data_IF_321065933982
#
_entry.id   IF_321065933982
#
_cell.length_a   1.000
_cell.length_b   1.000
_cell.length_c   1.000
_cell.angle_alpha   90.00
_cell.angle_beta   90.00
_cell.angle_gamma   90.00
#
_symmetry.space_group_name_H-M   'P 1'
#
loop_
_entity.id
_entity.type
_entity.pdbx_description
1 polymer ?
#
# COMPACT_ATOMS: atom_id res chain seq x y z
N UNK A 1 5.78 -9.60 17.30
CA UNK A 1 6.14 -9.62 16.27
C UNK A 1 7.35 -9.14 15.76
N UNK A 2 8.34 -9.87 14.86
CA UNK A 2 10.05 -9.79 14.68
C UNK A 2 9.65 -9.33 13.49
N UNK A 3 9.51 -9.46 12.26
CA UNK A 3 9.28 -9.15 10.97
C UNK A 3 8.01 -8.67 10.53
N UNK A 4 7.72 -7.75 9.40
CA UNK A 4 6.83 -6.96 8.84
C UNK A 4 7.57 -6.97 7.47
N UNK A 5 6.79 -6.96 6.63
CA UNK A 5 6.84 -6.42 5.14
C UNK A 5 5.55 -6.49 4.60
N UNK A 6 5.55 -4.95 4.32
CA UNK A 6 4.23 -4.62 3.83
C UNK A 6 4.36 -3.92 2.23
N UNK A 7 3.18 -3.41 1.41
CA UNK A 7 3.26 -2.98 0.31
C UNK A 7 2.06 -2.47 0.02
N UNK A 8 1.83 -1.38 -1.05
CA UNK A 8 1.06 -0.59 -1.39
C UNK A 8 1.42 -0.41 -2.70
N UNK A 9 0.78 -1.15 -4.03
CA UNK A 9 0.99 -1.22 -4.90
C UNK A 9 -0.16 -0.78 -5.75
N UNK A 10 -0.35 0.65 -6.66
CA UNK A 10 -0.96 0.47 -7.26
C UNK A 10 -0.39 1.22 -8.98
N UNK A 11 -1.50 1.30 -10.25
CA UNK A 11 -1.64 1.44 -11.65
C UNK A 11 -1.80 3.06 -11.97
N UNK A 12 -2.56 3.37 -11.05
CA UNK A 12 -3.27 4.69 -11.26
C UNK A 12 -2.51 6.02 -11.98
N UNK A 13 -1.04 6.21 -11.65
CA UNK A 13 0.09 7.13 -12.21
C UNK A 13 0.90 6.35 -13.60
N UNK A 14 0.33 4.84 -13.97
CA UNK A 14 1.48 4.32 -14.55
C UNK A 14 1.47 5.04 -16.36
N UNK A 15 0.45 5.38 -16.73
CA UNK A 15 0.05 6.35 -17.89
C UNK A 15 0.79 7.51 -17.55
N UNK A 16 1.56 7.92 -18.61
CA UNK A 16 2.53 9.21 -18.57
C UNK A 16 1.86 10.21 -19.61
N UNK A 17 0.99 9.60 -19.97
CA UNK A 17 -0.27 10.96 -21.22
C UNK A 17 -1.59 11.30 -20.02
N UNK A 18 -1.51 10.74 -19.11
CA UNK A 18 -2.60 10.98 -18.33
C UNK A 18 -2.10 12.57 -17.76
N UNK A 19 -3.11 13.62 -17.26
CA UNK A 19 -2.94 14.80 -17.06
C UNK A 19 -2.36 15.15 -15.69
N UNK A 20 -1.75 15.82 -15.87
CA UNK A 20 -0.92 16.44 -14.43
C UNK A 20 -2.00 17.04 -13.45
N UNK A 21 -1.95 16.94 -12.36
CA UNK A 21 -2.87 16.99 -10.90
C UNK A 21 -2.10 17.65 -9.70
N UNK A 22 -2.17 17.55 -8.75
CA UNK A 22 -1.85 18.40 -7.51
C UNK A 22 -0.61 17.12 -6.85
N UNK A 23 -1.33 15.74 -7.34
CA UNK A 23 -0.74 14.61 -6.83
C UNK A 23 0.46 14.59 -7.45
N UNK A 24 0.82 14.97 -8.26
CA UNK A 24 2.39 15.11 -8.73
C UNK A 24 3.36 16.42 -8.58
N UNK A 25 2.77 17.11 -7.51
CA UNK A 25 3.66 18.62 -6.96
C UNK A 25 4.17 18.51 -5.83
N UNK A 26 4.88 19.00 -5.01
CA UNK A 26 4.62 19.39 -3.96
C UNK A 26 6.54 18.66 -3.50
N UNK A 27 7.44 17.90 -4.15
CA UNK A 27 8.85 17.51 -3.74
C UNK A 27 8.39 16.23 -3.45
N UNK A 28 9.83 15.79 -3.22
CA UNK A 28 10.10 14.20 -2.56
C UNK A 28 9.32 13.88 -0.95
N UNK A 29 9.14 12.75 -1.05
CA UNK A 29 8.04 12.23 -0.09
C UNK A 29 6.42 12.94 -0.15
N UNK A 30 6.03 13.53 -1.04
CA UNK A 30 4.41 14.03 -1.41
C UNK A 30 3.82 13.56 -2.28
N UNK A 31 4.72 12.30 -2.90
CA UNK A 31 4.19 11.59 -3.49
C UNK A 31 3.58 10.29 -3.47
N UNK A 32 3.77 8.98 -3.69
CA UNK A 32 3.51 7.60 -3.33
C UNK A 32 3.74 7.82 -1.90
N UNK A 33 4.42 8.13 -1.35
CA UNK A 33 4.55 7.91 -0.36
C UNK A 33 3.66 8.69 1.12
N UNK A 34 3.44 9.50 0.49
CA UNK A 34 2.17 10.24 1.09
C UNK A 34 0.68 9.86 0.93
N UNK A 35 0.85 9.99 -0.61
CA UNK A 35 -0.67 9.25 -1.15
C UNK A 35 -1.51 7.78 -0.49
N UNK A 36 -0.34 7.30 -1.10
CA UNK A 36 -1.01 5.62 -0.58
C UNK A 36 -0.06 5.09 0.29
N UNK A 37 1.57 5.19 0.83
CA UNK A 37 2.33 5.01 1.72
C UNK A 37 1.95 5.01 3.02
N UNK A 38 1.26 6.16 3.49
CA UNK A 38 0.73 6.77 4.76
C UNK A 38 0.15 5.62 5.10
N UNK A 39 -1.01 5.55 4.63
CA UNK A 39 -2.15 3.71 4.66
C UNK A 39 -1.48 2.46 5.14
N UNK A 40 -0.01 2.61 4.63
CA UNK A 40 0.68 1.20 4.81
C UNK A 40 1.55 1.34 6.09
N UNK A 41 2.13 2.51 6.15
CA UNK A 41 2.70 2.98 7.53
C UNK A 41 1.78 3.07 8.60
N UNK A 42 0.61 3.57 8.55
CA UNK A 42 -0.31 3.67 9.62
C UNK A 42 -0.51 2.25 10.15
N UNK A 43 -0.88 1.39 9.22
CA UNK A 43 -1.53 -0.30 9.16
C UNK A 43 0.30 -1.00 9.65
N UNK A 44 0.84 -0.85 9.43
CA UNK A 44 2.40 -1.31 10.17
C UNK A 44 3.03 -0.82 11.30
N UNK A 45 2.64 0.25 11.80
CA UNK A 45 2.57 1.16 13.32
C UNK A 45 1.50 0.25 13.86
N UNK A 46 0.32 0.33 13.35
CA UNK A 46 -0.99 -0.64 14.30
C UNK A 46 -0.44 -2.27 14.37
N UNK A 47 0.26 -2.30 13.25
CA UNK A 47 0.76 -3.79 14.12
C UNK A 47 1.68 -4.35 14.64
N UNK A 48 2.86 -3.59 14.46
CA UNK A 48 3.79 -3.88 15.24
C UNK A 48 4.29 -2.73 16.54
N UNK A 49 3.28 -1.92 16.36
CA UNK A 49 3.70 -0.09 17.68
C UNK A 49 4.82 0.58 16.74
N UNK A 50 4.85 1.85 17.21
CA UNK A 50 5.56 3.43 16.59
C UNK A 50 6.77 2.39 15.89
N UNK A 51 7.41 3.17 14.90
CA UNK A 51 8.48 3.07 14.20
C UNK A 51 9.66 3.96 14.98
N UNK A 52 10.74 3.92 15.54
CA UNK A 52 11.75 4.59 15.83
C UNK A 52 12.75 4.44 14.95
N UNK A 53 12.53 3.89 13.98
CA UNK A 53 13.74 4.54 13.47
C UNK A 53 13.60 3.96 11.66
N UNK A 54 13.82 4.96 10.52
CA UNK A 54 14.13 4.56 9.25
C UNK A 54 15.12 4.94 8.91
N UNK A 55 15.50 3.60 7.76
CA UNK A 55 16.70 3.89 7.11
C UNK A 55 16.37 3.22 5.37
N UNK A 56 17.66 3.12 4.83
CA UNK A 56 17.50 2.81 3.43
C UNK A 56 16.62 3.30 2.87
N UNK A 57 15.93 4.61 2.79
CA UNK A 57 15.08 5.10 1.60
C UNK A 57 15.41 5.43 0.41
N UNK A 58 14.54 5.12 -0.48
CA UNK A 58 14.73 5.50 -1.81
C UNK A 58 13.02 6.00 -2.37
N UNK A 59 13.54 6.86 -3.18
CA UNK A 59 12.42 7.22 -4.07
C UNK A 59 13.10 7.49 -5.57
N UNK A 60 12.01 6.85 -6.30
CA UNK A 60 12.39 7.04 -7.70
C UNK A 60 10.84 7.66 -8.36
N UNK A 61 11.75 8.40 -9.56
CA UNK A 61 10.72 9.58 -10.45
C UNK A 61 10.96 8.79 -11.49
N UNK A 62 10.19 7.96 -12.37
CA UNK A 62 10.06 8.13 -13.85
C UNK A 62 9.17 8.60 -14.95
N UNK A 63 8.19 8.99 -14.48
CA UNK A 63 6.95 9.81 -15.10
C UNK A 63 8.23 11.44 -14.58
N UNK A 64 8.77 11.91 -15.67
CA UNK A 64 9.40 13.52 -15.17
C UNK A 64 8.42 15.02 -15.68
N UNK A 65 7.51 14.77 -16.39
CA UNK A 65 6.45 15.57 -16.97
C UNK A 65 5.30 14.75 -16.97
N UNK A 66 4.04 15.82 -17.10
CA UNK A 66 2.53 15.41 -17.70
C UNK A 66 1.91 16.09 -18.43
N UNK A 67 1.00 15.90 -19.29
CA UNK A 67 0.43 16.91 -19.95
C UNK A 67 -0.96 18.14 -19.40
N UNK A 68 -0.73 19.23 -19.51
CA UNK A 68 -1.51 20.32 -18.32
C UNK A 68 -3.33 19.78 -19.33
N UNK A 69 -4.37 19.65 -18.37
CA UNK A 69 -4.98 19.22 -18.69
C UNK A 69 -5.82 20.20 -19.01
N UNK A 70 -6.91 20.37 -19.77
CA UNK A 70 -8.19 21.13 -20.61
C UNK A 70 -9.51 21.57 -19.27
N UNK A 71 -9.04 21.19 -18.28
CA UNK A 71 -10.25 21.11 -17.90
C UNK A 71 -9.90 20.46 -16.50
N UNK A 72 -11.08 20.68 -15.18
CA UNK A 72 -10.77 20.19 -13.90
C UNK A 72 -10.55 18.75 -13.84
N UNK A 73 -9.12 18.54 -12.93
CA UNK A 73 -9.16 16.98 -13.04
C UNK A 73 -9.94 16.29 -11.79
N UNK A 74 -10.56 15.40 -11.55
CA UNK A 74 -11.04 14.63 -10.52
C UNK A 74 -10.56 13.57 -9.83
N UNK A 75 -10.11 13.24 -8.76
CA UNK A 75 -9.84 11.93 -8.47
C UNK A 75 -8.46 11.60 -9.07
N UNK A 76 -8.60 10.59 -8.99
CA UNK A 76 -7.65 9.79 -9.72
C UNK A 76 -7.55 9.54 -11.22
N UNK A 77 -8.60 10.50 -11.85
CA UNK A 77 -8.86 10.50 -13.09
C UNK A 77 -8.02 10.37 -14.61
N UNK A 78 -7.76 9.40 -14.74
CA UNK A 78 -6.40 9.39 -15.98
C UNK A 78 -6.95 10.16 -17.28
N UNK A 79 -8.28 9.93 -17.60
CA UNK A 79 -9.21 10.66 -18.97
C UNK A 79 -9.25 12.12 -18.66
N UNK A 80 -9.25 12.43 -20.11
CA UNK A 80 -9.53 14.27 -20.02
C UNK A 80 -9.06 14.47 -21.17
N UNK A 81 -9.31 15.69 -22.12
CA UNK A 81 -8.41 16.90 -22.81
C UNK A 81 -7.46 17.05 -22.08
N UNK A 82 -6.37 17.09 -22.59
CA UNK A 82 -4.47 17.22 -22.45
C UNK A 82 -4.35 18.90 -23.60
N UNK A 83 -3.59 19.64 -23.20
CA UNK A 83 -2.28 20.49 -23.94
C UNK A 83 -1.08 19.71 -24.45
N UNK A 84 -0.82 20.33 -25.34
CA UNK A 84 0.69 19.84 -25.84
C UNK A 84 1.33 20.18 -24.86
N UNK A 85 1.07 21.07 -24.11
CA UNK A 85 2.06 21.74 -23.49
C UNK A 85 2.08 20.79 -21.92
N UNK A 86 2.96 20.42 -20.85
CA UNK A 86 3.45 19.62 -20.24
C UNK A 86 4.48 20.38 -18.91
N UNK A 87 3.76 19.96 -17.72
CA UNK A 87 4.19 20.55 -16.51
C UNK A 87 4.90 19.49 -16.07
N UNK A 88 6.13 19.77 -15.09
CA UNK A 88 7.48 18.28 -14.48
C UNK A 88 6.40 17.94 -13.40
N UNK A 89 7.14 17.05 -12.64
CA UNK A 89 6.83 15.61 -11.88
C UNK A 89 7.67 16.64 -11.19
N UNK A 90 7.20 16.62 -9.88
CA UNK A 90 8.16 17.17 -9.00
C UNK A 90 8.51 15.79 -7.55
N UNK A 91 7.98 14.87 -7.07
CA UNK A 91 7.40 13.74 -6.47
C UNK A 91 7.67 12.88 -7.03
N UNK A 92 8.02 11.75 -6.43
CA UNK A 92 8.36 10.06 -6.36
C UNK A 92 6.92 8.93 -6.91
N UNK A 93 7.10 8.20 -8.09
CA UNK A 93 6.42 7.27 -8.14
C UNK A 93 6.56 5.74 -6.98
N UNK A 94 7.38 5.97 -6.79
CA UNK A 94 8.12 4.72 -6.12
C UNK A 94 9.32 4.98 -4.95
N UNK A 95 8.32 4.68 -3.74
CA UNK A 95 9.21 4.91 -2.41
C UNK A 95 9.08 3.71 -1.88
N UNK A 96 10.52 3.17 -1.50
CA UNK A 96 11.04 2.20 -0.67
C UNK A 96 12.19 2.17 0.61
N UNK A 97 11.75 1.73 1.61
CA UNK A 97 12.51 1.93 2.84
C UNK A 97 12.15 0.50 3.76
N UNK A 98 13.36 0.79 4.96
CA UNK A 98 13.39 -0.50 6.57
C UNK A 98 13.11 0.48 7.58
N UNK A 99 11.95 -0.21 8.07
CA UNK A 99 11.98 0.72 9.78
C UNK A 99 12.24 -0.38 11.08
N UNK A 100 12.34 0.07 11.73
CA UNK A 100 12.96 -0.46 13.29
C UNK A 100 11.62 0.34 14.44
N UNK A 101 10.94 -0.90 14.64
CA UNK A 101 9.63 -0.50 15.58
C UNK A 101 10.44 -0.30 17.05
N UNK A 102 9.09 0.14 18.34
CA UNK A 102 9.58 0.34 19.69
C UNK A 102 9.68 -0.92 20.32
N UNK A 103 8.72 -1.73 19.15
CA UNK A 103 8.80 -3.85 19.91
C UNK A 103 9.88 -4.67 19.47
N UNK A 104 11.73 -3.91 18.96
CA UNK A 104 12.59 -4.17 18.21
C UNK A 104 11.88 -4.95 17.05
N UNK A 105 11.04 -4.80 16.27
CA UNK A 105 10.48 -5.45 15.33
C UNK A 105 11.44 -4.72 13.73
N UNK A 106 11.35 -5.45 12.99
CA UNK A 106 11.81 -4.70 11.39
C UNK A 106 11.14 -4.90 10.70
N UNK A 107 10.69 -3.18 9.84
CA UNK A 107 10.05 -3.94 8.19
C UNK A 107 10.39 -3.46 7.58
N UNK A 108 9.90 -3.92 6.17
CA UNK A 108 10.15 -3.44 4.72
C UNK A 108 8.91 -2.75 4.31
N UNK A 109 8.88 -1.98 3.61
CA UNK A 109 7.95 -1.35 2.97
C UNK A 109 8.71 -0.76 1.45
N UNK A 110 7.15 -1.12 0.68
CA UNK A 110 7.51 -0.74 -0.63
C UNK A 110 6.18 -0.34 -1.51
N UNK A 111 6.27 1.03 -1.85
CA UNK A 111 4.84 1.63 -2.17
C UNK A 111 5.82 2.08 -3.65
N UNK A 112 4.56 1.70 -4.54
CA UNK A 112 4.57 2.35 -5.76
C UNK A 112 3.25 2.48 -6.31
N UNK A 113 3.29 3.62 -7.27
CA UNK A 113 1.86 4.28 -8.30
C UNK A 113 1.83 3.35 -10.01
N UNK A 114 2.51 2.99 -9.94
CA UNK A 114 3.10 2.79 -11.44
C UNK A 114 2.91 1.31 -11.14
N UNK A 115 2.36 0.51 -10.79
CA UNK A 115 3.18 -1.21 -10.71
C UNK A 115 1.39 -1.83 -11.56
N UNK A 116 1.89 -1.57 -12.32
CA UNK A 116 1.06 -2.49 -14.24
C UNK A 116 0.42 -3.28 -13.49
N UNK A 117 -1.15 -3.19 -14.01
CA UNK A 117 -1.85 -4.28 -13.51
C UNK A 117 -2.54 -4.69 -12.09
N UNK A 118 -2.35 -3.16 -11.30
CA UNK A 118 -2.61 -3.60 -10.00
C UNK A 118 -3.42 -2.13 -9.80
N UNK A 119 -4.53 -2.52 -9.51
CA UNK A 119 -5.44 -1.40 -9.30
C UNK A 119 -5.58 -0.92 -7.88
N UNK A 120 -5.28 -1.61 -7.18
CA UNK A 120 -5.25 -1.46 -5.41
C UNK A 120 -4.93 -2.46 -4.62
N UNK A 121 -3.65 -2.93 -4.72
CA UNK A 121 -2.85 -4.04 -4.19
C UNK A 121 -2.07 -3.49 -2.77
N UNK A 122 -3.11 -3.43 -2.08
CA UNK A 122 -2.24 -3.19 -0.53
C UNK A 122 -2.44 -4.86 -0.09
N UNK A 123 -0.89 -5.00 0.69
CA UNK A 123 -0.85 -6.34 1.50
C UNK A 123 0.60 -6.37 2.59
N UNK A 124 0.57 -7.33 2.79
CA UNK A 124 1.43 -7.43 4.25
C UNK A 124 1.60 -8.66 4.72
N UNK A 125 2.86 -8.99 5.02
CA UNK A 125 3.10 -10.13 5.82
C UNK A 125 3.50 -9.86 7.13
N UNK A 126 3.35 -10.69 8.32
CA UNK A 126 3.94 -10.31 9.94
C UNK A 126 4.04 -11.46 10.64
N UNK A 127 5.28 -11.73 10.55
CA UNK A 127 6.39 -13.07 11.47
C UNK A 127 6.25 -12.31 12.97
N UNK A 128 5.93 -13.17 13.60
CA UNK A 128 6.13 -12.96 15.08
C UNK A 128 7.15 -14.79 15.60
N UNK A 129 7.24 -14.71 16.63
CA UNK A 129 7.61 -15.92 17.82
C UNK A 129 7.38 -17.36 17.47
N UNK A 130 5.98 -16.80 17.40
CA UNK A 130 5.03 -17.80 17.65
C UNK A 130 3.99 -18.44 16.52
N UNK A 131 4.48 -17.77 15.12
CA UNK A 131 2.99 -17.85 14.22
C UNK A 131 3.56 -16.52 12.98
N UNK A 132 2.48 -16.65 12.02
CA UNK A 132 2.30 -15.56 10.99
C UNK A 132 1.01 -15.05 10.52
N UNK A 133 1.01 -14.15 9.90
CA UNK A 133 -0.15 -14.04 9.27
C UNK A 133 0.26 -12.67 8.15
N UNK A 134 -0.86 -13.12 7.25
CA UNK A 134 -0.41 -12.22 5.81
C UNK A 134 -2.14 -12.08 5.12
N UNK A 135 -2.32 -10.66 4.46
CA UNK A 135 -3.32 -10.38 4.08
C UNK A 135 -2.79 -9.63 2.71
N UNK A 136 -3.83 -10.05 1.66
CA UNK A 136 -4.11 -9.02 0.44
C UNK A 136 -5.13 -8.71 -0.16
N UNK A 137 -5.16 -7.44 -0.42
CA UNK A 137 -6.37 -7.14 -0.50
C UNK A 137 -7.32 -7.03 -2.11
N UNK A 138 -6.28 -7.86 -2.97
CA UNK A 138 -6.68 -8.47 -4.05
C UNK A 138 -7.75 -9.96 -3.71
N UNK A 139 -7.71 -10.45 -2.58
CA UNK A 139 -8.09 -11.43 -2.27
C UNK A 139 -8.75 -10.73 -1.04
N UNK A 140 -9.90 -10.01 -0.67
CA UNK A 140 -9.78 -9.90 0.56
C UNK A 140 -10.99 -10.69 1.60
N UNK A 141 -11.45 -11.50 0.94
CA UNK A 141 -12.04 -12.80 1.63
C UNK A 141 -11.51 -14.01 2.43
N UNK A 142 -9.85 -13.54 2.25
CA UNK A 142 -8.99 -14.57 3.16
C UNK A 142 -7.97 -14.55 3.43
N UNK A 143 -7.93 -14.32 5.10
CA UNK A 143 -6.91 -14.30 5.59
C UNK A 143 -5.89 -15.37 6.15
N UNK A 144 -4.17 -15.55 5.42
CA UNK A 144 -3.48 -16.26 5.72
C UNK A 144 -2.63 -16.12 7.18
N UNK A 145 -2.83 -17.44 7.56
CA UNK A 145 -2.37 -17.56 8.98
C UNK A 145 -1.56 -19.08 9.28
N UNK A 146 -0.65 -19.08 10.09
CA UNK A 146 0.42 -20.23 10.61
C UNK A 146 0.72 -19.92 12.26
N UNK A 147 0.34 -20.87 13.00
CA UNK A 147 0.56 -20.90 14.80
C UNK A 147 1.80 -22.33 14.89
N UNK A 148 2.32 -21.83 15.69
CA UNK A 148 3.39 -23.13 16.18
C UNK A 148 2.46 -24.22 17.40
N UNK A 149 1.03 -23.75 17.88
CA UNK A 149 0.13 -24.72 18.26
C UNK A 149 -0.23 -25.40 17.27
N UNK A 150 -0.41 -25.60 16.12
CA UNK A 150 -0.60 -26.25 15.29
C UNK A 150 0.54 -28.00 15.47
N UNK A 151 0.46 -29.13 15.47
CA UNK A 151 1.80 -29.99 15.78
C UNK A 151 2.24 -30.41 14.29
N UNK A 152 3.32 -30.56 14.46
CA UNK A 152 4.30 -30.52 13.01
C UNK A 152 4.00 -31.14 11.78
N UNK A 153 3.05 -31.99 11.79
CA UNK A 153 2.21 -32.91 10.67
C UNK A 153 1.14 -31.99 10.02
N UNK A 154 0.79 -31.02 11.33
CA UNK A 154 -0.13 -29.76 10.25
C UNK A 154 0.41 -28.93 10.06
N UNK A 155 1.49 -28.18 10.45
CA UNK A 155 2.08 -27.26 10.71
C UNK A 155 2.29 -26.61 8.98
N UNK A 156 1.72 -25.18 8.79
CA UNK A 156 1.80 -24.90 7.51
C UNK A 156 0.57 -23.43 7.38
N UNK A 157 1.07 -22.83 6.13
CA UNK A 157 -0.23 -22.01 5.97
C UNK A 157 -1.45 -22.04 5.96
N UNK A 158 -2.13 -21.47 6.40
CA UNK A 158 -3.75 -22.21 6.51
C UNK A 158 -4.65 -20.75 5.96
N UNK A 159 -5.19 -20.70 4.94
CA UNK A 159 -6.21 -19.65 4.62
C UNK A 159 -7.68 -19.72 5.51
N UNK A 160 -7.80 -18.82 6.06
CA UNK A 160 -9.09 -18.17 6.92
C UNK A 160 -10.35 -17.36 6.00
N UNK A 161 -11.05 -18.07 5.79
CA UNK A 161 -12.31 -17.54 4.81
C UNK A 161 -13.28 -16.67 5.79
N UNK A 162 -12.97 -14.87 5.51
CA UNK A 162 -13.66 -14.02 5.72
C UNK A 162 -14.80 -14.53 5.20
N UNK A 163 -16.04 -14.55 6.12
CA UNK A 163 -17.10 -14.51 5.86
C UNK A 163 -18.68 -13.43 6.86
N UNK A 164 -19.74 -13.38 6.61
CA UNK A 164 -20.32 -12.61 7.18
C UNK A 164 -20.48 -13.27 8.73
N UNK A 165 -19.92 -14.34 9.11
CA UNK A 165 -20.05 -14.77 10.19
C UNK A 165 -18.62 -14.99 11.21
N UNK A 166 -17.82 -14.24 10.49
CA UNK A 166 -16.35 -14.18 11.19
C UNK A 166 -16.76 -13.01 12.31
N UNK A 167 -16.39 -13.13 13.38
CA UNK A 167 -16.85 -12.14 14.82
C UNK A 167 -16.80 -10.27 14.60
N UNK A 168 -15.85 -10.22 13.66
CA UNK A 168 -15.20 -8.54 12.98
C UNK A 168 -15.82 -8.20 11.84
N UNK A 169 -16.82 -9.38 11.39
CA UNK A 169 -17.59 -9.14 9.96
C UNK A 169 -18.80 -8.01 10.15
N UNK A 170 -19.57 -8.17 11.44
CA UNK A 170 -20.68 -7.36 11.93
C UNK A 170 -20.32 -5.79 12.32
N UNK A 171 -19.40 -5.49 12.39
CA UNK A 171 -18.67 -4.43 12.71
C UNK A 171 -18.02 -3.46 11.63
N UNK A 172 -17.90 -3.82 10.94
CA UNK A 172 -17.52 -3.40 9.45
C UNK A 172 -18.40 -3.23 8.54
N UNK A 173 -19.81 -3.45 8.37
CA UNK A 173 -21.05 -3.41 7.74
C UNK A 173 -21.61 -1.93 8.07
N UNK A 174 -21.12 -1.23 6.86
CA UNK A 174 -21.88 0.43 6.03
C UNK A 174 -23.08 -0.52 5.86
N UNK A 175 -24.50 0.10 6.33
CA UNK A 175 -25.40 -0.10 5.94
C UNK A 175 -25.21 -0.24 4.39
N UNK A 176 -25.13 -1.23 3.89
CA UNK A 176 -26.05 -1.83 2.23
C UNK A 176 -27.75 -1.51 2.10
N UNK A 177 -28.29 -0.02 2.44
CA UNK A 177 -29.33 0.13 2.45
C UNK A 177 -30.25 -0.23 0.95
N UNK A 178 -30.96 -0.73 0.41
CA UNK A 178 -31.62 -1.15 -1.02
C UNK A 178 -31.44 -0.44 -2.14
#
# INVERSE_FOLDING_TARGET
VRHFNGHYWCDYAQNPEAPISWRYKGGPGTGALADIGSHMIDLGEYLCGPITQVSGGTFATFTTSRPVPLGATVGHAAGGAVSQERDSVDNEDIATFTATFTSGAVGTFSISRISHGLPNGLGFEIFGANGMAAFDLNHPGVFTFADLATGAETNGYREVLLGPQHPEAEEGGHDRQP
#
